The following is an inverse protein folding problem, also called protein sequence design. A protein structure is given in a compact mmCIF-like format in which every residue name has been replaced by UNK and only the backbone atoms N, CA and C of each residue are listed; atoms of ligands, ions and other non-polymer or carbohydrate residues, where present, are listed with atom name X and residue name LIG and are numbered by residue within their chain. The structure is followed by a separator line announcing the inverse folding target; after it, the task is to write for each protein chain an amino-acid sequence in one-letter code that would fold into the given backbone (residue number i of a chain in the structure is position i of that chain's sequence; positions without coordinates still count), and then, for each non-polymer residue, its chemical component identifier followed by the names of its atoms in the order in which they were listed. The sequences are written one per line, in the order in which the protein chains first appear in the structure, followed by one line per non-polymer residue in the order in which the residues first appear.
data_IF_605351923334
#
_entry.id   IF_605351923334
#
_cell.length_a   1.000
_cell.length_b   1.000
_cell.length_c   1.000
_cell.angle_alpha   90.00
_cell.angle_beta   90.00
_cell.angle_gamma   90.00
#
_symmetry.space_group_name_H-M   'P 1'
#
loop_
_entity.id
_entity.type
_entity.pdbx_description
1 polymer ?
#
# COMPACT_ATOMS: atom_id res chain seq x y z
N UNK A 1 -20.64 -8.28 6.43
CA UNK A 1 -19.33 -8.48 6.43
C UNK A 1 -18.72 -8.18 7.41
N UNK A 2 -18.43 -9.24 7.85
CA UNK A 2 -17.47 -8.87 9.10
C UNK A 2 -16.24 -8.05 8.69
N UNK A 3 -14.89 -8.00 9.56
CA UNK A 3 -14.09 -7.47 9.23
C UNK A 3 -12.78 -8.44 9.08
N UNK A 4 -13.10 -9.76 9.41
CA UNK A 4 -11.97 -10.57 8.55
C UNK A 4 -12.41 -10.78 7.05
N UNK A 5 -13.14 -10.66 6.38
CA UNK A 5 -14.15 -10.54 5.48
C UNK A 5 -13.61 -9.88 4.52
N UNK A 6 -13.84 -8.55 5.30
CA UNK A 6 -13.28 -6.81 4.63
C UNK A 6 -11.78 -7.29 4.52
N UNK A 7 -11.01 -7.87 5.60
CA UNK A 7 -9.62 -7.89 5.53
C UNK A 7 -9.03 -8.60 4.24
N UNK A 8 -9.81 -9.60 4.22
CA UNK A 8 -9.53 -10.95 3.36
C UNK A 8 -9.27 -10.34 1.65
N UNK A 9 -11.08 -9.36 1.63
CA UNK A 9 -11.00 -8.98 0.59
C UNK A 9 -10.44 -7.46 -0.03
N UNK A 10 -9.89 -6.83 0.99
CA UNK A 10 -8.34 -5.59 0.65
C UNK A 10 -7.25 -6.47 0.16
N UNK A 11 -6.94 -7.60 0.89
CA UNK A 11 -5.60 -8.35 1.07
C UNK A 11 -5.74 -9.04 -0.72
N UNK A 12 -7.01 -9.38 -1.11
CA UNK A 12 -7.30 -9.87 -1.99
C UNK A 12 -6.92 -8.62 -3.25
N UNK A 13 -7.67 -7.61 -3.22
CA UNK A 13 -7.90 -6.64 -4.05
C UNK A 13 -6.12 -5.96 -4.13
N UNK A 14 -5.52 -5.61 -3.29
CA UNK A 14 -3.99 -5.32 -2.70
C UNK A 14 -3.39 -6.61 -3.98
N UNK A 15 -2.98 -7.89 -4.03
CA UNK A 15 -2.69 -8.84 -4.26
C UNK A 15 -2.76 -8.67 -5.88
N UNK A 16 -3.62 -8.81 -6.43
CA UNK A 16 -4.14 -8.30 -8.08
C UNK A 16 -3.71 -7.54 -8.16
N UNK A 17 -4.12 -6.64 -8.01
CA UNK A 17 -4.60 -5.39 -8.58
C UNK A 17 -2.93 -4.29 -8.21
N UNK A 18 -2.94 -4.15 -7.29
CA UNK A 18 -2.00 -3.60 -6.11
C UNK A 18 -2.54 -2.14 -5.45
N UNK A 19 -4.33 -1.93 -5.78
CA UNK A 19 -5.00 -1.48 -4.98
C UNK A 19 -6.50 -1.88 -4.73
N UNK A 20 -6.87 -1.04 -4.35
CA UNK A 20 -8.21 -1.36 -3.41
C UNK A 20 -9.56 -0.14 -3.84
N UNK A 21 -10.53 -0.51 -4.14
CA UNK A 21 -11.61 0.38 -4.19
C UNK A 21 -12.70 0.35 -3.06
N UNK A 22 -12.37 1.54 -2.24
CA UNK A 22 -13.79 1.41 -1.24
C UNK A 22 -14.79 2.84 -1.59
N UNK A 23 -15.60 2.21 -0.73
CA UNK A 23 -16.47 3.58 -0.94
C UNK A 23 -16.41 4.40 0.61
N UNK A 24 -16.55 5.95 0.71
CA UNK A 24 -16.79 6.99 2.17
C UNK A 24 -17.50 6.08 3.41
N UNK A 25 -18.71 6.05 2.58
CA UNK A 25 -19.39 5.13 3.62
C UNK A 25 -19.38 3.62 4.76
N UNK A 26 -17.82 3.01 4.27
CA UNK A 26 -17.19 1.96 4.71
C UNK A 26 -16.18 2.48 5.24
N UNK A 27 -15.65 3.89 5.54
CA UNK A 27 -14.34 4.27 5.64
C UNK A 27 -13.57 4.14 6.91
N UNK A 28 -15.09 4.19 7.87
CA UNK A 28 -14.63 3.90 9.41
C UNK A 28 -14.22 2.21 9.48
N UNK A 29 -14.84 1.38 8.97
CA UNK A 29 -14.67 0.05 9.17
C UNK A 29 -13.09 -0.72 8.54
N UNK A 30 -13.22 0.25 7.49
CA UNK A 30 -11.60 -0.14 6.78
C UNK A 30 -11.07 0.19 7.64
N UNK A 31 -10.92 1.33 8.28
CA UNK A 31 -9.59 1.78 8.93
C UNK A 31 -9.49 1.05 10.01
N UNK A 32 -10.54 0.94 11.06
CA UNK A 32 -10.57 -0.39 11.83
C UNK A 32 -10.09 -1.48 11.36
N UNK A 33 -10.15 -1.89 10.51
CA UNK A 33 -9.05 -3.41 9.93
C UNK A 33 -7.70 -2.76 9.45
N UNK A 34 -7.66 -1.70 8.72
CA UNK A 34 -5.90 -1.36 8.81
C UNK A 34 -5.26 -1.68 10.02
N UNK A 35 -5.59 -0.59 11.09
CA UNK A 35 -5.40 -0.49 12.81
C UNK A 35 -5.32 -2.03 13.23
N UNK A 36 -5.97 -2.54 13.32
CA UNK A 36 -6.40 -3.76 13.62
C UNK A 36 -5.35 -4.91 13.35
N UNK A 37 -5.08 -4.88 12.35
CA UNK A 37 -4.36 -5.65 11.35
C UNK A 37 -2.75 -5.15 11.21
N UNK A 38 -2.26 -4.00 12.00
CA UNK A 38 -1.12 -3.50 11.83
C UNK A 38 -0.48 -2.79 10.37
N UNK A 39 -1.36 -2.28 9.35
CA UNK A 39 -1.04 -1.80 8.29
C UNK A 39 -1.49 -0.37 7.87
N UNK A 40 -2.15 -0.13 9.08
CA UNK A 40 -2.52 1.56 8.77
C UNK A 40 -1.41 2.71 8.35
N UNK A 41 -0.43 2.21 8.79
CA UNK A 41 0.79 3.53 8.39
C UNK A 41 1.50 3.13 7.01
N UNK A 42 1.04 1.23 6.49
CA UNK A 42 1.79 1.15 5.23
C UNK A 42 0.83 1.63 3.83
N UNK A 43 -0.46 2.56 4.26
CA UNK A 43 -1.66 2.19 3.41
C UNK A 43 -1.55 3.81 3.20
N UNK A 44 -1.93 4.33 1.76
CA UNK A 44 -2.28 5.68 1.87
C UNK A 44 -4.14 5.95 1.19
N UNK A 45 -4.68 6.93 0.82
CA UNK A 45 -6.00 6.74 0.87
C UNK A 45 -6.21 7.89 -0.17
N UNK A 46 -6.60 7.56 -1.59
CA UNK A 46 -6.57 8.90 -2.68
C UNK A 46 -8.25 8.70 -2.72
N UNK A 47 -8.26 9.49 -2.72
CA UNK A 47 -9.99 10.65 -2.77
C UNK A 47 -10.34 10.25 -4.84
N UNK A 48 -11.12 9.90 -5.18
CA UNK A 48 -11.71 9.63 -6.67
C UNK A 48 -13.21 10.15 -6.55
N UNK A 49 -13.38 10.42 -6.25
CA UNK A 49 -14.74 11.15 -5.98
C UNK A 49 -15.76 11.55 -4.55
N UNK A 50 -16.75 11.98 -4.54
CA UNK A 50 -17.23 12.26 -3.17
C UNK A 50 -18.15 10.99 -2.73
N UNK A 51 -18.04 10.14 -3.75
CA UNK A 51 -18.60 8.60 -2.97
C UNK A 51 -17.38 7.40 -2.42
N UNK A 52 -16.21 7.35 -3.59
CA UNK A 52 -15.59 6.82 -3.79
C UNK A 52 -13.65 6.84 -3.51
N UNK A 53 -13.13 6.20 -3.10
CA UNK A 53 -11.40 6.02 -2.88
C UNK A 53 -10.96 4.88 -3.75
N UNK A 54 -9.59 5.28 -3.58
CA UNK A 54 -8.49 3.88 -3.64
C UNK A 54 -7.81 4.09 -2.59
N UNK A 55 -7.41 2.72 -2.03
CA UNK A 55 -6.82 2.35 -1.04
C UNK A 55 -5.55 1.35 -1.61
N UNK A 56 -4.41 2.67 -1.60
CA UNK A 56 -3.02 1.89 -2.19
C UNK A 56 -2.04 1.94 -0.87
N UNK A 57 -0.89 0.85 -1.35
CA UNK A 57 0.44 1.23 -0.62
C UNK A 57 0.96 2.36 -0.83
N UNK A 58 1.25 2.86 0.94
CA UNK A 58 2.16 4.27 0.98
C UNK A 58 3.34 3.90 0.30
N UNK A 59 3.84 4.33 -1.19
CA UNK A 59 5.29 4.38 -1.73
C UNK A 59 6.05 5.59 -1.33
N UNK A 60 5.47 6.70 -0.41
CA UNK A 60 6.56 7.64 -0.22
C UNK A 60 7.89 7.66 0.18
N UNK A 61 7.94 6.62 1.26
CA UNK A 61 9.21 6.34 1.90
C UNK A 61 9.89 5.22 0.68
N UNK A 62 9.62 4.70 0.37
CA UNK A 62 10.11 3.98 -0.98
C UNK A 62 10.85 5.11 -2.07
N UNK A 63 10.00 5.81 -2.47
CA UNK A 63 10.94 7.23 -3.24
C UNK A 63 12.21 8.10 -2.41
N UNK A 64 11.86 8.20 -1.25
CA UNK A 64 12.67 8.75 -0.42
C UNK A 64 13.93 7.68 -0.68
N UNK A 65 13.70 6.82 -0.10
CA UNK A 65 15.26 5.89 0.07
C UNK A 65 15.42 5.30 -1.34
N UNK A 66 15.00 5.68 -2.59
CA UNK A 66 15.37 4.74 -3.57
C UNK A 66 15.99 5.76 -4.48
N UNK A 67 15.65 7.19 -4.38
CA UNK A 67 16.54 8.30 -4.57
C UNK A 67 17.48 8.33 -3.85
N UNK A 68 18.09 8.31 -2.63
CA UNK A 68 18.79 8.50 -1.74
C UNK A 68 19.64 7.19 -2.24
N UNK A 69 19.52 6.39 -2.37
CA UNK A 69 20.63 5.19 -2.54
C UNK A 69 20.98 4.48 -4.01
N UNK A 70 20.47 5.77 -5.04
CA UNK A 70 20.65 5.69 -6.02
C UNK A 70 21.03 6.94 -6.22
N UNK A 71 21.99 7.59 -6.21
CA UNK A 71 22.67 8.68 -6.21
C UNK A 71 23.49 8.03 -6.95
N UNK A 72 24.43 8.62 -7.99
CA UNK A 72 25.38 8.28 -8.93
C UNK A 72 26.89 9.32 -8.29
N UNK A 73 28.13 8.78 -8.85
CA UNK A 73 28.82 9.65 -8.86
C UNK A 73 29.19 11.21 -9.25
N UNK A 74 28.41 11.61 -9.78
CA UNK A 74 27.91 12.85 -10.55
C UNK A 74 26.83 13.80 -9.45
N UNK A 75 26.14 13.48 -8.73
CA UNK A 75 24.96 13.54 -7.73
C UNK A 75 23.36 13.34 -8.52
N UNK A 76 23.55 12.54 -9.44
CA UNK A 76 22.60 12.10 -10.40
C UNK A 76 21.82 11.27 -10.14
N UNK A 77 20.34 11.02 -10.02
CA UNK A 77 19.73 9.86 -9.21
C UNK A 77 19.87 8.82 -11.04
N UNK A 78 20.55 8.02 -10.59
CA UNK A 78 20.50 6.78 -11.58
C UNK A 78 19.02 6.25 -11.96
N UNK A 79 18.07 6.71 -13.08
CA UNK A 79 16.88 5.99 -13.03
C UNK A 79 16.70 4.46 -13.73
N UNK A 80 17.76 3.62 -13.99
CA UNK A 80 17.67 2.43 -13.60
C UNK A 80 17.89 1.97 -12.29
N UNK A 81 18.67 2.39 -11.53
CA UNK A 81 18.57 1.99 -10.18
C UNK A 81 17.57 2.32 -9.46
N UNK A 82 17.28 3.40 -9.87
CA UNK A 82 15.94 4.06 -8.85
C UNK A 82 14.54 2.92 -9.17
N UNK A 83 14.39 2.73 -10.50
CA UNK A 83 13.16 2.15 -10.79
C UNK A 83 12.92 0.00 -10.38
N UNK A 84 14.31 -0.10 -10.41
CA UNK A 84 14.54 -1.38 -9.72
C UNK A 84 14.11 -1.17 -8.11
N UNK A 85 15.18 -0.56 -7.41
CA UNK A 85 14.68 -0.14 -6.02
C UNK A 85 12.97 -0.26 -5.51
N UNK A 86 12.68 0.78 -6.37
CA UNK A 86 11.11 1.37 -6.19
C UNK A 86 10.47 0.16 -6.55
N UNK A 87 10.11 -0.74 -7.28
CA UNK A 87 9.81 -2.13 -7.82
C UNK A 87 9.81 -2.82 -6.66
N UNK A 88 11.19 -3.36 -6.57
CA UNK A 88 11.46 -4.39 -4.76
C UNK A 88 11.05 -3.78 -3.60
N UNK A 89 10.77 -2.59 -3.55
CA UNK A 89 10.35 -1.83 -2.16
C UNK A 89 8.71 -1.74 -2.54
N UNK A 90 7.87 -1.68 -3.56
CA UNK A 90 6.99 -1.58 -3.76
C UNK A 90 5.80 -2.67 -3.02
N UNK A 91 6.96 -3.88 -3.83
CA UNK A 91 6.60 -5.66 -3.79
C UNK A 91 6.47 -5.83 -2.36
N UNK A 92 7.59 -5.67 -1.93
CA UNK A 92 7.55 -5.65 -0.29
C UNK A 92 6.78 -4.97 0.62
N UNK A 93 6.57 -3.92 0.16
CA UNK A 93 5.43 -3.34 1.25
C UNK A 93 3.79 -4.22 0.95
N UNK A 94 3.68 -4.57 -0.31
CA UNK A 94 2.72 -5.51 -0.79
C UNK A 94 2.26 -6.69 -0.04
N UNK A 95 3.74 -7.43 0.10
CA UNK A 95 3.88 -8.82 0.39
C UNK A 95 3.42 -8.47 1.81
N UNK A 96 4.03 -7.16 2.14
CA UNK A 96 4.22 -6.96 3.94
C UNK A 96 2.56 -7.18 4.68
N UNK A 97 1.80 -6.44 3.33
CA UNK A 97 0.19 -5.43 3.82
C UNK A 97 -0.72 -7.04 3.35
N UNK A 98 -0.23 -7.77 2.49
CA UNK A 98 -1.09 -9.12 2.04
C UNK A 98 -1.04 -9.96 3.46
N UNK A 99 -0.22 -10.22 3.71
CA UNK A 99 0.62 -11.22 5.21
C UNK A 99 -0.40 -11.08 5.90
N UNK A 100 -0.41 -9.69 6.20
CA UNK A 100 -0.84 -9.13 7.69
C UNK A 100 -2.27 -9.39 7.39
N UNK A 101 -3.14 -8.84 6.52
CA UNK A 101 -4.30 -8.52 6.41
C UNK A 101 -4.73 -10.36 5.98
N UNK A 102 -4.10 -11.26 5.43
CA UNK A 102 -4.31 -12.39 5.16
C UNK A 102 -4.14 -13.38 6.59
N UNK A 103 -3.95 -12.97 7.84
CA UNK A 103 -3.51 -13.76 9.19
C UNK A 103 -5.20 -14.08 9.72
N UNK A 104 -5.87 -14.93 9.60
CA UNK A 104 -7.32 -15.17 10.17
C UNK A 104 -7.01 -14.80 11.63
N UNK A 105 -7.92 -14.28 12.45
CA UNK A 105 -7.69 -14.41 13.84
C UNK A 105 -8.59 -14.76 14.50
#
# INVERSE_FOLDING_TARGET
MNNDELAKAIAQAIRICGFYIGTYSHLSAIRKVLIDYGVAHLMQLIPISKQYFVLEPNTKQCNLDCKANCIDRRGEVSNECYYKCLDQCIKQRIETIVKRLSKVR
#
